data_IF_201315516221
#
_entry.id   IF_201315516221
#
_cell.length_a   1.000
_cell.length_b   1.000
_cell.length_c   1.000
_cell.angle_alpha   90.00
_cell.angle_beta   90.00
_cell.angle_gamma   90.00
#
_symmetry.space_group_name_H-M   'P 1'
#
loop_
_entity.id
_entity.type
_entity.pdbx_description
1 polymer ?
#
# COMPACT_ATOMS: atom_id res chain seq x y z
N UNK A 1 -15.93 -45.82 -1.62
CA UNK A 1 -16.35 -44.80 -1.33
C UNK A 1 -15.04 -44.32 -1.69
N UNK A 2 -15.06 -43.30 -2.36
CA UNK A 2 -13.76 -42.31 -2.45
C UNK A 2 -14.22 -40.60 -1.73
N UNK A 3 -13.29 -40.70 -1.06
CA UNK A 3 -13.13 -39.39 0.13
C UNK A 3 -11.93 -38.44 -1.07
N UNK A 4 -13.17 -37.78 -1.58
CA UNK A 4 -12.24 -36.52 -2.12
C UNK A 4 -12.19 -35.60 -1.33
N UNK A 5 -10.74 -36.01 -0.79
CA UNK A 5 -10.42 -34.39 -0.03
C UNK A 5 -9.57 -33.95 -0.61
N UNK A 6 -10.61 -32.66 -1.42
CA UNK A 6 -10.01 -31.46 -1.90
C UNK A 6 -10.18 -30.61 -0.94
N UNK A 7 -8.50 -30.45 0.10
CA UNK A 7 -8.24 -29.09 0.88
C UNK A 7 -8.10 -28.33 -0.45
N UNK A 8 -9.41 -27.70 -0.46
CA UNK A 8 -8.83 -26.22 -0.86
C UNK A 8 -8.75 -25.29 0.61
N UNK A 9 -7.44 -25.04 0.28
CA UNK A 9 -7.27 -23.66 1.71
C UNK A 9 -7.71 -22.97 1.39
N UNK A 10 -8.48 -21.95 1.55
CA UNK A 10 -9.09 -21.18 0.90
C UNK A 10 -8.05 -19.61 0.71
N UNK A 11 -7.88 -19.46 -0.03
CA UNK A 11 -6.77 -18.43 -1.15
C UNK A 11 -7.42 -17.27 -0.07
N UNK A 12 -6.40 -16.45 0.91
CA UNK A 12 -6.49 -15.46 1.65
C UNK A 12 -6.49 -13.88 0.44
N UNK A 13 -6.99 -13.54 0.14
CA UNK A 13 -7.54 -11.65 -0.48
C UNK A 13 -6.75 -11.09 0.65
N UNK A 14 -5.94 -10.15 -0.21
CA UNK A 14 -5.03 -9.07 0.44
C UNK A 14 -5.17 -7.80 -0.27
N UNK A 15 -5.53 -6.87 -0.18
CA UNK A 15 -5.68 -5.19 -1.12
C UNK A 15 -5.24 -4.42 -0.68
N UNK A 16 -4.65 -3.55 -0.88
CA UNK A 16 -4.09 -2.21 -1.04
C UNK A 16 -4.86 -0.84 -1.62
N UNK A 17 -5.56 -0.21 -0.47
CA UNK A 17 -5.70 1.17 -1.46
C UNK A 17 -5.43 2.53 -0.75
N UNK A 18 -5.30 3.05 -1.64
CA UNK A 18 -5.69 4.76 -1.05
C UNK A 18 -6.87 4.91 -1.12
N UNK A 19 -7.20 5.79 0.08
CA UNK A 19 -8.64 6.25 -0.10
C UNK A 19 -9.01 7.66 -0.22
N UNK A 20 -7.34 8.33 -0.25
CA UNK A 20 -7.86 9.70 0.28
C UNK A 20 -8.97 10.21 1.15
N UNK A 21 -8.60 9.94 2.31
CA UNK A 21 -9.74 10.25 3.27
C UNK A 21 -10.66 9.17 3.71
N UNK A 22 -10.29 8.32 4.47
CA UNK A 22 -11.65 7.30 4.79
C UNK A 22 -12.73 7.53 5.56
N UNK A 23 -12.80 8.48 6.13
CA UNK A 23 -14.30 9.14 6.49
C UNK A 23 -15.12 9.80 5.28
N UNK A 24 -14.57 9.79 4.18
CA UNK A 24 -15.68 10.32 3.08
C UNK A 24 -16.00 9.16 2.14
N UNK A 25 -15.33 7.98 2.07
CA UNK A 25 -15.34 6.72 1.63
C UNK A 25 -15.56 5.39 2.01
N UNK A 26 -16.09 5.80 3.37
CA UNK A 26 -16.70 4.70 3.88
C UNK A 26 -17.25 3.17 3.33
N UNK A 27 -18.49 3.64 2.67
CA UNK A 27 -19.33 3.16 2.06
C UNK A 27 -18.75 2.82 0.85
N UNK A 28 -17.83 3.50 0.05
CA UNK A 28 -17.31 2.28 -1.38
C UNK A 28 -16.25 1.94 -0.81
N UNK A 29 -15.38 1.98 0.49
CA UNK A 29 -14.61 0.83 1.19
C UNK A 29 -14.92 -0.43 1.45
N UNK A 30 -16.72 -0.06 2.07
CA UNK A 30 -17.09 -1.33 2.61
C UNK A 30 -17.94 -2.28 1.39
N UNK A 31 -18.62 -1.92 0.74
CA UNK A 31 -18.83 -2.10 -0.27
C UNK A 31 -17.61 -2.88 -1.37
N UNK A 32 -16.82 -2.57 -1.50
CA UNK A 32 -15.16 -2.82 -2.29
C UNK A 32 -15.54 -4.64 -1.47
N UNK A 33 -14.96 -4.73 0.03
CA UNK A 33 -14.81 -5.52 0.46
C UNK A 33 -15.61 -6.82 0.60
N UNK A 34 -16.90 -6.50 0.24
CA UNK A 34 -18.03 -7.34 0.51
C UNK A 34 -17.83 -7.89 -0.73
N UNK A 35 -17.98 -6.94 -2.03
CA UNK A 35 -18.12 -7.68 -3.56
C UNK A 35 -16.37 -8.10 -3.89
N UNK A 36 -15.64 -7.84 -3.48
CA UNK A 36 -14.70 -8.73 -3.69
C UNK A 36 -13.98 -9.88 -2.94
N UNK A 37 -14.27 -10.16 -1.42
CA UNK A 37 -14.42 -10.80 -0.24
C UNK A 37 -12.89 -10.66 0.02
N UNK A 38 -13.12 -10.07 -0.06
CA UNK A 38 -11.36 -8.88 0.34
C UNK A 38 -10.94 -9.64 2.55
N UNK A 39 -9.98 -10.45 2.53
CA UNK A 39 -10.02 -10.68 3.88
C UNK A 39 -8.66 -9.87 4.63
N UNK A 40 -8.08 -9.07 4.24
CA UNK A 40 -7.62 -8.11 4.63
C UNK A 40 -6.82 -6.68 3.84
N UNK A 41 -7.55 -5.56 4.09
CA UNK A 41 -7.36 -4.20 3.08
C UNK A 41 -6.20 -3.06 3.68
N UNK A 42 -5.22 -2.93 3.15
CA UNK A 42 -4.10 -1.86 3.84
C UNK A 42 -4.33 -0.47 3.27
N UNK A 43 -4.89 0.37 4.02
CA UNK A 43 -5.45 1.84 3.50
C UNK A 43 -4.10 2.63 3.46
N UNK A 44 -3.99 3.27 2.98
CA UNK A 44 -3.44 4.89 2.77
C UNK A 44 -4.28 6.21 2.56
N UNK A 45 -3.54 7.21 3.03
CA UNK A 45 -4.42 8.56 3.33
C UNK A 45 -5.64 8.25 3.83
N UNK A 46 -6.00 7.68 5.08
CA UNK A 46 -6.94 8.08 5.81
C UNK A 46 -7.66 9.26 6.35
N UNK A 47 -5.96 10.34 6.49
CA UNK A 47 -6.55 11.38 6.44
C UNK A 47 -7.34 11.76 8.00
N UNK A 48 -7.05 11.00 9.30
CA UNK A 48 -7.91 11.44 10.01
C UNK A 48 -6.79 10.66 11.70
N UNK A 49 -7.35 10.69 13.41
CA UNK A 49 -6.63 9.98 13.86
C UNK A 49 -7.84 8.98 13.91
N UNK A 50 -7.08 8.04 14.86
CA UNK A 50 -7.80 6.94 15.39
C UNK A 50 -9.10 7.15 15.77
N UNK A 51 -9.72 8.31 16.56
CA UNK A 51 -10.58 8.87 17.73
C UNK A 51 -11.49 9.38 16.56
N UNK A 52 -11.27 9.50 15.30
CA UNK A 52 -11.88 9.96 14.42
C UNK A 52 -12.39 9.04 12.75
N UNK A 53 -11.40 7.81 12.95
CA UNK A 53 -11.75 6.75 11.89
C UNK A 53 -13.14 6.15 11.85
N UNK A 54 -14.11 5.71 11.03
CA UNK A 54 -15.42 5.13 11.06
C UNK A 54 -15.40 3.99 11.46
N UNK A 55 -14.87 3.91 12.98
CA UNK A 55 -14.75 1.89 13.28
C UNK A 55 -15.97 1.38 13.30
N UNK A 56 -16.79 1.78 13.77
CA UNK A 56 -18.40 1.54 13.51
C UNK A 56 -18.76 -0.16 12.55
N UNK A 57 -18.75 0.43 11.35
CA UNK A 57 -19.24 0.41 9.89
C UNK A 57 -18.15 -0.64 9.57
N UNK A 58 -16.83 -1.22 9.96
CA UNK A 58 -15.73 -1.67 9.35
C UNK A 58 -16.19 -2.84 10.92
N UNK A 59 -16.44 -2.87 12.21
CA UNK A 59 -16.24 -4.22 13.27
C UNK A 59 -17.97 -4.60 12.73
N UNK A 60 -18.67 -3.57 12.42
CA UNK A 60 -19.95 -4.34 12.01
C UNK A 60 -19.85 -5.10 10.92
N UNK A 61 -18.86 -5.23 9.57
CA UNK A 61 -18.73 -6.23 8.65
C UNK A 61 -17.77 -7.36 9.29
N UNK A 62 -17.25 -7.04 10.33
CA UNK A 62 -16.43 -8.65 10.80
C UNK A 62 -14.30 -7.96 10.79
N UNK A 63 -14.48 -6.94 10.69
CA UNK A 63 -12.74 -6.60 10.66
C UNK A 63 -12.78 -5.98 11.65
N UNK A 64 -11.22 -6.68 12.14
CA UNK A 64 -10.87 -5.99 13.04
C UNK A 64 -10.07 -4.61 12.52
N UNK A 65 -9.58 -3.54 13.69
CA UNK A 65 -8.90 -2.44 12.90
C UNK A 65 -7.65 -2.29 13.69
N UNK A 66 -6.21 -1.99 12.69
CA UNK A 66 -5.08 -1.06 13.46
C UNK A 66 -5.09 0.20 12.57
N UNK A 67 -4.92 1.43 13.23
CA UNK A 67 -5.35 2.47 12.66
C UNK A 67 -4.01 3.64 13.19
N UNK A 68 -2.81 4.02 12.37
CA UNK A 68 -2.09 5.04 12.97
C UNK A 68 -2.59 6.21 12.11
N UNK A 69 -2.82 7.35 12.64
CA UNK A 69 -2.59 9.01 11.90
C UNK A 69 -2.49 10.07 12.75
N UNK A 70 -1.91 11.21 12.74
CA UNK A 70 -1.39 12.21 13.42
C UNK A 70 -2.73 13.26 13.54
N UNK A 71 -2.81 13.65 12.32
CA UNK A 71 -3.82 14.36 11.94
C UNK A 71 -4.91 14.56 10.82
N UNK A 72 -5.41 15.56 10.21
CA UNK A 72 -5.75 15.66 8.86
C UNK A 72 -4.74 15.12 7.43
N UNK A 73 -3.66 14.81 7.36
CA UNK A 73 -2.73 14.20 6.41
C UNK A 73 -2.33 12.85 6.44
N UNK A 74 -1.87 12.13 5.34
CA UNK A 74 -1.42 10.95 5.35
C UNK A 74 -2.18 10.30 6.68
N UNK A 75 -1.54 9.14 7.04
CA UNK A 75 -2.61 7.85 7.92
C UNK A 75 -2.49 6.88 7.38
N UNK A 76 -2.05 5.66 8.24
CA UNK A 76 -2.33 4.62 7.08
C UNK A 76 -3.32 3.45 7.98
N UNK A 77 -3.77 1.97 7.63
CA UNK A 77 -4.61 1.22 8.49
C UNK A 77 -4.72 0.24 7.69
N UNK A 78 -4.69 -0.89 8.30
CA UNK A 78 -5.20 -2.09 8.04
C UNK A 78 -6.29 -3.03 8.64
N UNK A 79 -7.45 -3.31 7.82
CA UNK A 79 -8.55 -3.81 8.16
C UNK A 79 -8.02 -5.50 8.24
N UNK A 80 -9.00 -6.69 8.99
CA UNK A 80 -8.42 -7.95 8.39
C UNK A 80 -10.03 -8.45 9.32
N UNK A 81 -10.43 -9.37 8.35
CA UNK A 81 -11.19 -10.44 9.17
C UNK A 81 -11.20 -11.80 9.51
N UNK A 82 -9.61 -11.92 9.02
CA UNK A 82 -9.05 -13.18 9.43
C UNK A 82 -7.74 -12.87 10.53
N UNK A 83 -7.89 -12.00 11.31
CA UNK A 83 -6.91 -12.05 12.78
C UNK A 83 -6.16 -10.52 12.45
N UNK A 84 -5.77 -10.21 13.30
CA UNK A 84 -4.91 -9.01 13.59
C UNK A 84 -3.95 -9.31 14.81
N UNK A 85 -2.95 -8.67 14.66
CA UNK A 85 -1.74 -9.25 15.53
C UNK A 85 -0.20 -8.40 15.38
N UNK A 86 0.27 -8.16 16.69
CA UNK A 86 1.70 -7.46 16.37
C UNK A 86 2.13 -6.04 15.52
N UNK A 87 1.01 -5.42 15.67
CA UNK A 87 0.37 -4.26 15.42
C UNK A 87 1.98 -3.40 15.75
N UNK A 88 2.84 -2.50 14.24
CA UNK A 88 3.99 -1.82 14.67
C UNK A 88 3.51 -0.32 13.80
N UNK A 89 3.56 0.93 14.33
CA UNK A 89 3.38 1.81 14.06
C UNK A 89 4.44 2.50 13.29
N UNK A 90 5.52 2.09 12.95
CA UNK A 90 6.61 2.90 12.16
C UNK A 90 7.58 1.69 11.69
N UNK A 91 8.31 1.59 10.99
CA UNK A 91 9.23 0.45 10.59
C UNK A 91 10.22 1.23 11.62
N UNK A 92 11.63 0.44 11.97
CA UNK A 92 12.99 0.78 12.75
C UNK A 92 14.06 1.75 12.50
N UNK A 93 14.03 3.14 12.63
CA UNK A 93 14.75 3.97 11.82
C UNK A 93 14.23 4.86 10.99
N UNK A 94 12.78 4.61 10.75
CA UNK A 94 11.78 5.29 9.90
C UNK A 94 12.15 7.04 10.03
N UNK A 95 12.55 7.53 9.00
CA UNK A 95 12.87 9.13 9.04
C UNK A 95 11.69 10.02 9.27
N UNK A 96 11.98 11.01 9.91
CA UNK A 96 10.93 11.78 10.37
C UNK A 96 11.22 13.26 9.69
N UNK A 97 10.06 13.71 8.96
CA UNK A 97 9.97 15.46 8.41
C UNK A 97 9.41 16.79 9.02
N UNK A 98 10.09 17.21 9.08
CA UNK A 98 9.88 18.28 9.49
C UNK A 98 9.09 19.52 8.57
N UNK A 99 7.58 19.22 9.00
CA UNK A 99 6.84 20.49 7.89
C UNK A 99 7.31 21.62 7.55
N UNK A 100 8.38 22.51 8.57
CA UNK A 100 8.75 23.93 8.39
C UNK A 100 10.13 24.18 8.76
N UNK A 101 10.90 24.77 8.41
CA UNK A 101 12.75 24.57 8.62
C UNK A 101 12.43 24.68 10.24
N UNK A 102 11.44 25.44 11.12
CA UNK A 102 11.66 25.78 12.41
C UNK A 102 10.92 24.52 13.36
N UNK A 103 9.86 24.04 12.66
CA UNK A 103 9.23 22.98 13.51
C UNK A 103 10.34 21.78 13.52
N UNK A 104 9.64 20.78 14.94
CA UNK A 104 10.60 19.84 14.98
C UNK A 104 10.03 18.72 14.31
N UNK A 105 11.15 17.82 13.34
CA UNK A 105 10.74 16.46 12.92
C UNK A 105 9.92 15.55 13.40
N UNK A 106 8.74 15.34 12.77
CA UNK A 106 7.76 13.82 13.18
C UNK A 106 8.33 13.08 12.38
N UNK A 107 7.65 11.74 12.73
CA UNK A 107 7.65 10.45 11.95
C UNK A 107 5.94 10.44 11.83
N UNK A 108 6.21 10.70 10.34
CA UNK A 108 4.83 10.75 9.59
C UNK A 108 3.73 9.37 9.80
N UNK A 109 2.62 9.72 10.00
CA UNK A 109 1.84 8.27 10.02
C UNK A 109 1.56 7.85 8.54
N UNK A 110 2.83 6.88 7.82
CA UNK A 110 3.28 6.72 6.53
C UNK A 110 3.25 4.84 6.54
N UNK A 111 3.48 4.57 7.84
CA UNK A 111 3.79 3.33 7.60
C UNK A 111 2.91 2.70 8.82
N UNK A 112 2.62 1.27 8.45
CA UNK A 112 1.76 0.11 9.49
C UNK A 112 1.92 -0.94 9.41
N UNK A 113 2.67 -1.47 10.27
CA UNK A 113 2.58 -3.60 10.02
C UNK A 113 2.02 -3.84 11.22
N UNK A 114 1.59 -5.18 10.60
CA UNK A 114 0.50 -6.07 11.34
C UNK A 114 0.84 -7.61 10.75
N UNK A 115 0.71 -8.27 11.32
CA UNK A 115 0.56 -9.86 11.18
C UNK A 115 -0.82 -10.12 10.84
N UNK A 116 -1.34 -10.68 9.60
CA UNK A 116 -3.13 -10.71 9.40
C UNK A 116 -3.03 -12.23 8.70
N UNK A 117 -4.27 -13.00 8.97
CA UNK A 117 -4.35 -14.24 8.81
C UNK A 117 -4.14 -15.88 9.70
N UNK A 118 -3.81 -15.46 10.95
CA UNK A 118 -4.12 -16.26 12.20
C UNK A 118 -5.45 -16.74 12.16
N UNK A 119 -6.42 -15.89 12.13
CA UNK A 119 -6.87 -16.80 12.03
C UNK A 119 -8.19 -17.19 11.25
N UNK A 120 -7.46 -17.82 10.46
CA UNK A 120 -7.38 -18.51 8.76
C UNK A 120 -7.13 -20.04 8.50
N UNK A 121 -7.37 -20.47 7.39
CA UNK A 121 -6.90 -21.77 7.23
C UNK A 121 -5.06 -21.56 6.20
N UNK A 122 -5.44 -19.90 6.03
CA UNK A 122 -4.21 -20.16 5.31
C UNK A 122 -2.95 -19.31 6.22
N UNK A 123 -1.18 -19.80 6.15
CA UNK A 123 -0.43 -19.60 7.19
C UNK A 123 -0.41 -17.62 6.96
N UNK A 124 -0.35 -16.87 8.06
CA UNK A 124 -0.45 -16.14 8.21
C UNK A 124 0.58 -14.99 7.44
N UNK A 125 0.72 -13.68 7.42
CA UNK A 125 1.21 -12.95 6.51
C UNK A 125 1.40 -11.33 7.25
N UNK A 126 2.65 -11.17 7.63
CA UNK A 126 3.22 -9.92 7.74
C UNK A 126 3.28 -9.05 6.91
N UNK A 127 1.88 -8.19 7.21
CA UNK A 127 1.87 -7.24 6.48
C UNK A 127 1.94 -5.36 6.48
N UNK A 128 2.61 -4.78 6.00
CA UNK A 128 2.55 -3.14 5.83
C UNK A 128 2.04 -2.37 4.81
N UNK A 129 1.14 -1.76 5.41
CA UNK A 129 0.49 -0.95 4.90
C UNK A 129 1.44 0.35 4.73
N UNK A 130 2.06 1.07 3.57
CA UNK A 130 2.74 2.06 2.95
C UNK A 130 2.76 3.06 2.26
N UNK A 131 2.51 4.29 2.43
CA UNK A 131 2.05 5.46 1.90
C UNK A 131 3.52 6.19 1.86
N UNK A 132 4.58 6.45 1.04
CA UNK A 132 5.43 6.85 0.77
C UNK A 132 5.81 8.32 -0.01
N UNK A 133 6.66 8.84 1.09
CA UNK A 133 6.44 10.27 0.77
C UNK A 133 6.54 10.72 -1.10
N UNK A 134 5.77 11.63 -1.30
CA UNK A 134 5.59 11.94 -2.48
C UNK A 134 6.37 12.43 -3.31
N UNK A 135 7.61 13.33 -2.69
CA UNK A 135 8.87 13.80 -2.93
C UNK A 135 8.50 15.68 -3.68
N UNK A 136 7.63 15.98 -3.68
CA UNK A 136 7.20 17.04 -4.47
C UNK A 136 7.85 17.39 -5.89
N UNK A 137 8.67 18.18 -5.46
CA UNK A 137 9.96 18.27 -6.51
C UNK A 137 11.32 17.79 -6.55
N UNK A 138 12.07 17.44 -7.33
CA UNK A 138 13.39 17.22 -7.54
C UNK A 138 13.98 17.73 -6.65
N UNK A 139 14.05 19.51 -6.41
CA UNK A 139 15.41 20.20 -5.93
C UNK A 139 14.36 20.73 -4.12
N UNK A 140 13.22 20.05 -3.98
CA UNK A 140 12.51 19.84 -2.81
C UNK A 140 13.40 19.44 -1.94
N UNK A 141 13.54 19.48 -0.53
CA UNK A 141 13.88 18.58 0.65
C UNK A 141 12.86 17.55 1.00
N UNK A 142 11.71 18.01 0.35
CA UNK A 142 11.11 16.36 0.73
C UNK A 142 11.23 15.50 -0.61
N UNK A 143 11.56 15.36 -1.29
CA UNK A 143 12.24 14.80 -2.42
C UNK A 143 13.23 13.75 -2.01
N UNK A 144 14.78 14.20 -1.13
CA UNK A 144 15.60 13.79 -0.24
C UNK A 144 14.97 12.84 1.07
N UNK A 145 13.89 13.43 1.56
CA UNK A 145 13.55 12.70 2.55
C UNK A 145 12.83 11.27 1.81
N UNK A 146 11.83 11.73 0.64
CA UNK A 146 11.25 9.93 0.34
C UNK A 146 12.27 9.04 0.07
N UNK A 147 13.59 9.47 -0.89
CA UNK A 147 14.95 9.14 -1.07
C UNK A 147 15.43 7.75 0.15
N UNK A 148 15.31 8.89 1.52
CA UNK A 148 15.96 8.28 2.37
C UNK A 148 14.80 7.31 3.13
N UNK A 149 13.56 7.37 3.16
CA UNK A 149 12.49 6.65 3.80
C UNK A 149 12.70 5.39 2.99
N UNK A 150 12.70 5.45 1.56
CA UNK A 150 12.92 4.00 1.18
C UNK A 150 14.11 3.31 0.91
N UNK A 151 15.41 4.26 1.44
CA UNK A 151 16.38 3.58 1.64
C UNK A 151 16.39 2.54 3.15
N UNK A 152 15.82 3.27 3.99
CA UNK A 152 15.99 3.25 5.65
C UNK A 152 14.63 1.78 5.23
N UNK A 153 13.92 2.05 5.14
CA UNK A 153 12.89 0.63 4.66
C UNK A 153 13.45 -0.68 3.93
N UNK A 154 14.03 -0.57 2.55
CA UNK A 154 14.82 -1.36 2.15
C UNK A 154 16.08 -2.19 2.98
N UNK A 155 16.56 -1.08 4.08
CA UNK A 155 17.95 -1.76 4.81
C UNK A 155 17.06 -2.79 5.65
N UNK A 156 15.85 -2.24 6.11
CA UNK A 156 15.24 -3.00 7.85
C UNK A 156 14.34 -4.30 6.90
N UNK A 157 14.15 -4.38 5.80
CA UNK A 157 13.65 -5.38 5.03
C UNK A 157 14.37 -6.71 4.75
N UNK A 158 15.75 -5.94 3.72
CA UNK A 158 17.07 -6.67 4.39
C UNK A 158 17.45 -7.83 5.58
N UNK A 159 17.47 -6.82 6.63
CA UNK A 159 17.86 -7.14 8.21
C UNK A 159 16.71 -8.43 8.58
N UNK A 160 15.36 -8.11 8.30
CA UNK A 160 14.18 -8.68 8.21
C UNK A 160 14.37 -10.42 8.24
N UNK A 161 14.55 -10.50 6.98
CA UNK A 161 14.34 -11.79 6.02
C UNK A 161 16.29 -12.56 5.78
N UNK A 162 17.24 -11.70 6.51
CA UNK A 162 18.44 -12.04 6.32
C UNK A 162 18.17 -12.94 8.10
N UNK A 163 17.43 -12.05 9.37
CA UNK A 163 17.30 -12.67 10.35
C UNK A 163 15.96 -13.87 10.26
N UNK A 164 14.64 -13.88 9.73
CA UNK A 164 14.04 -14.69 9.38
C UNK A 164 14.19 -15.32 7.83
N UNK A 165 14.33 -15.74 7.08
CA UNK A 165 14.27 -15.96 5.37
C UNK A 165 13.27 -16.67 5.25
N UNK A 166 12.14 -17.27 5.82
CA UNK A 166 11.34 -17.65 5.31
C UNK A 166 9.92 -17.26 6.03
N UNK A 167 10.15 -15.73 6.51
CA UNK A 167 9.14 -14.44 6.51
C UNK A 167 8.37 -14.73 5.78
N UNK A 168 6.68 -14.67 5.56
CA UNK A 168 5.91 -14.25 4.49
C UNK A 168 5.62 -12.67 5.16
N UNK A 169 6.31 -12.16 4.34
CA UNK A 169 6.00 -10.52 3.95
C UNK A 169 5.90 -10.33 2.98
N UNK A 170 4.74 -9.00 3.33
CA UNK A 170 3.90 -8.12 2.11
C UNK A 170 4.41 -6.56 2.24
N UNK A 171 4.94 -5.87 1.87
CA UNK A 171 4.64 -4.60 1.40
C UNK A 171 4.06 -3.88 0.57
N UNK A 172 3.00 -3.65 0.78
CA UNK A 172 1.51 -3.12 -0.22
C UNK A 172 1.40 -1.39 0.43
N UNK A 173 1.11 -1.10 -0.69
CA UNK A 173 0.73 0.69 -0.90
C UNK A 173 0.93 1.24 -1.80
N UNK A 174 0.85 2.69 -1.51
CA UNK A 174 1.79 4.01 -2.85
C UNK A 174 2.50 4.16 -2.17
N UNK A 175 3.26 3.53 -3.47
CA UNK A 175 4.60 3.75 -3.33
C UNK A 175 5.20 5.37 -4.21
N UNK A 176 4.22 6.18 -4.67
CA UNK A 176 4.79 7.11 -5.31
C UNK A 176 6.04 6.93 -6.40
N UNK A 177 6.15 6.06 -6.80
CA UNK A 177 7.24 5.91 -7.95
C UNK A 177 6.76 5.03 -9.18
N UNK A 178 6.77 5.65 -10.15
CA UNK A 178 6.27 4.80 -11.48
C UNK A 178 7.63 3.95 -12.29
N UNK A 179 7.61 2.54 -11.51
CA UNK A 179 9.21 2.43 -11.58
C UNK A 179 9.26 2.29 -13.43
N UNK A 180 8.89 1.98 -14.35
CA UNK A 180 8.97 2.15 -15.87
C UNK A 180 8.24 3.46 -17.26
N UNK A 181 8.54 3.02 -17.74
CA UNK A 181 7.89 4.51 -18.73
C UNK A 181 6.24 3.72 -18.80
N UNK A 182 6.12 2.90 -19.41
CA UNK A 182 5.14 2.39 -19.60
C UNK A 182 3.78 2.49 -17.87
N UNK A 183 4.51 2.90 -17.10
CA UNK A 183 3.51 2.98 -15.80
C UNK A 183 3.53 4.50 -15.11
N UNK A 184 3.51 5.19 -16.59
CA UNK A 184 2.82 6.75 -17.08
C UNK A 184 2.57 6.88 -18.49
N UNK A 185 1.35 7.56 -18.81
CA UNK A 185 0.22 7.68 -19.65
C UNK A 185 0.92 8.59 -21.23
N UNK A 186 2.48 9.08 -20.52
CA UNK A 186 3.29 9.74 -21.60
C UNK A 186 3.97 10.24 -20.53
N UNK A 187 5.54 10.13 -20.70
CA UNK A 187 7.15 10.05 -20.27
C UNK A 187 7.27 11.11 -20.51
N UNK A 188 6.90 12.25 -21.76
CA UNK A 188 7.82 13.43 -22.14
C UNK A 188 6.83 14.46 -21.13
N UNK A 189 5.41 14.36 -20.29
CA UNK A 189 4.79 14.88 -19.33
C UNK A 189 5.40 14.87 -18.22
N UNK A 190 6.24 14.10 -17.72
CA UNK A 190 6.75 13.97 -16.39
C UNK A 190 8.20 13.95 -16.34
N UNK A 191 9.14 14.26 -17.57
CA UNK A 191 9.83 14.91 -17.73
C UNK A 191 10.79 15.65 -16.87
N UNK A 192 11.72 15.37 -15.79
CA UNK A 192 11.66 16.37 -14.87
C UNK A 192 10.86 16.22 -13.57
N UNK A 193 9.95 15.93 -13.70
CA UNK A 193 9.11 15.16 -12.25
C UNK A 193 9.88 14.26 -11.95
N UNK A 194 8.67 14.22 -10.50
CA UNK A 194 8.86 13.15 -9.50
C UNK A 194 8.06 11.92 -9.67
N UNK A 195 8.38 10.51 -9.10
CA UNK A 195 8.03 9.42 -9.33
C UNK A 195 8.92 8.73 -10.57
N UNK A 196 9.00 9.47 -11.61
CA UNK A 196 9.66 9.25 -12.69
C UNK A 196 11.18 9.07 -12.72
N UNK A 197 12.04 9.52 -12.05
CA UNK A 197 13.37 10.07 -11.64
C UNK A 197 14.26 9.08 -11.59
N UNK A 198 15.25 8.82 -12.52
CA UNK A 198 16.48 7.70 -11.76
C UNK A 198 16.64 7.01 -10.21
N UNK A 199 16.98 8.36 -9.22
CA UNK A 199 17.15 7.96 -7.91
C UNK A 199 15.83 7.10 -7.50
N UNK A 200 14.86 8.01 -7.53
CA UNK A 200 13.29 6.90 -7.10
C UNK A 200 13.35 5.75 -7.72
N UNK A 201 13.37 5.66 -8.66
CA UNK A 201 13.17 3.73 -9.72
C UNK A 201 14.33 3.23 -9.75
N UNK A 202 15.83 3.79 -9.51
CA UNK A 202 16.74 2.42 -8.29
C UNK A 202 15.88 2.23 -6.75
N UNK A 203 15.60 3.56 -6.31
CA UNK A 203 15.58 3.09 -5.03
C UNK A 203 13.95 1.97 -4.75
N UNK A 204 13.47 1.86 -5.83
CA UNK A 204 12.55 0.89 -5.92
C UNK A 204 12.61 -0.14 -6.72
N UNK A 205 13.43 -0.19 -7.14
CA UNK A 205 14.25 -1.29 -7.83
C UNK A 205 14.92 -2.27 -6.60
N UNK A 206 16.03 -1.48 -5.66
CA UNK A 206 16.42 -1.74 -5.07
C UNK A 206 15.60 -3.07 -3.32
N UNK A 207 14.55 -2.45 -3.67
CA UNK A 207 13.54 -3.60 -3.09
C UNK A 207 13.58 -5.36 -3.21
N UNK A 208 13.90 -5.27 -4.84
CA UNK A 208 14.38 -6.44 -5.36
C UNK A 208 15.89 -7.50 -5.18
N UNK A 209 17.05 -6.25 -4.90
CA UNK A 209 17.80 -6.83 -4.72
C UNK A 209 17.80 -6.83 -3.13
N UNK A 210 17.20 -6.91 -2.70
CA UNK A 210 17.17 -6.87 -0.70
C UNK A 210 16.01 -8.46 -0.71
N UNK A 211 15.59 -9.48 -1.38
CA UNK A 211 15.01 -10.35 -1.93
C UNK A 211 13.49 -10.47 -2.23
N UNK A 212 12.80 -8.99 -2.14
CA UNK A 212 11.31 -8.86 -2.55
C UNK A 212 11.21 -8.90 -3.91
N UNK A 213 10.02 -9.58 -4.19
CA UNK A 213 9.51 -10.09 -5.42
C UNK A 213 8.42 -8.60 -5.76
N UNK A 214 8.18 -7.96 -6.83
CA UNK A 214 7.18 -6.96 -7.17
C UNK A 214 5.81 -8.46 -7.43
N UNK A 215 5.01 -8.90 -7.03
CA UNK A 215 4.17 -9.41 -7.19
C UNK A 215 2.90 -9.52 -8.39
N UNK A 216 2.43 -8.29 -8.22
CA UNK A 216 1.32 -8.06 -9.52
C UNK A 216 1.70 -7.55 -10.59
N UNK A 217 3.26 -7.44 -11.05
CA UNK A 217 3.57 -6.81 -12.45
C UNK A 217 3.45 -7.80 -13.85
N UNK A 218 3.24 -8.88 -13.07
CA UNK A 218 3.28 -9.92 -14.26
C UNK A 218 1.82 -10.77 -14.48
N UNK A 219 0.72 -10.24 -13.90
CA UNK A 219 -0.67 -10.52 -13.90
C UNK A 219 -1.39 -9.50 -14.27
N UNK A 220 -0.94 -8.18 -13.96
CA UNK A 220 -2.01 -7.04 -14.17
C UNK A 220 -1.41 -5.65 -15.05
N UNK A 221 -1.84 -5.23 -15.98
CA UNK A 221 -0.87 -3.87 -16.43
C UNK A 221 -1.73 -2.60 -16.47
N UNK A 222 -2.77 -2.28 -15.49
CA UNK A 222 -3.64 -1.30 -15.20
C UNK A 222 -2.89 -0.07 -14.98
N UNK A 223 -3.07 1.16 -15.21
CA UNK A 223 -2.84 1.97 -13.76
C UNK A 223 -3.33 2.12 -12.97
N UNK A 224 -2.97 2.38 -11.58
CA UNK A 224 -3.36 2.35 -10.47
C UNK A 224 -4.13 4.15 -10.16
N UNK A 225 -3.87 5.05 -10.49
CA UNK A 225 -4.17 6.62 -10.24
C UNK A 225 -4.74 7.02 -11.63
N UNK A 226 -5.28 8.22 -11.37
CA UNK A 226 -6.03 9.26 -12.84
C UNK A 226 -5.90 10.88 -11.36
N UNK A 227 -5.30 11.76 -11.32
CA UNK A 227 -6.06 12.57 -11.30
C UNK A 227 -7.29 13.43 -11.54
N UNK A 228 -7.64 14.25 -10.26
CA UNK A 228 -8.90 14.74 -10.70
C UNK A 228 -9.12 15.48 -11.72
N UNK A 229 -8.10 16.49 -12.40
CA UNK A 229 -8.02 17.67 -12.57
C UNK A 229 -8.17 16.66 -14.20
N UNK A 230 -8.56 17.74 -15.19
CA UNK A 230 -7.97 17.71 -16.78
C UNK A 230 -8.46 16.35 -17.85
N UNK A 231 -10.12 15.73 -16.82
CA UNK A 231 -10.23 15.07 -17.18
C UNK A 231 -9.38 13.64 -17.57
N UNK A 232 -8.54 13.31 -16.69
CA UNK A 232 -7.71 12.53 -16.71
C UNK A 232 -7.87 10.99 -16.88
N UNK A 233 -9.05 10.45 -15.83
CA UNK A 233 -9.98 9.49 -15.94
C UNK A 233 -10.27 8.79 -17.01
N UNK A 234 -11.03 9.54 -17.37
CA UNK A 234 -11.86 9.53 -19.16
C UNK A 234 -10.99 9.23 -20.14
N UNK A 235 -9.86 10.19 -20.31
CA UNK A 235 -8.37 9.70 -21.03
C UNK A 235 -7.88 8.99 -20.83
N UNK A 236 -7.83 8.22 -19.75
CA UNK A 236 -6.88 7.15 -19.25
C UNK A 236 -5.45 7.49 -18.95
N UNK A 237 -5.41 9.09 -18.62
CA UNK A 237 -4.20 9.55 -19.11
C UNK A 237 -3.62 9.31 -17.13
N UNK A 238 -3.77 7.73 -16.89
CA UNK A 238 -3.27 7.41 -15.36
C UNK A 238 -1.22 7.24 -15.35
N UNK A 239 -1.61 6.74 -14.15
CA UNK A 239 -0.16 6.01 -13.61
C UNK A 239 -0.34 5.22 -13.07
N UNK A 240 1.20 3.94 -12.47
CA UNK A 240 1.00 3.14 -12.01
C UNK A 240 1.89 2.98 -10.64
N UNK A 241 0.81 3.52 -9.37
CA UNK A 241 2.46 3.93 -8.18
C UNK A 241 1.78 3.03 -7.24
N UNK A 242 0.93 2.61 -7.00
CA UNK A 242 0.09 1.21 -5.95
C UNK A 242 0.94 0.00 -6.51
N UNK A 243 1.54 -0.54 -5.53
CA UNK A 243 2.52 -2.22 -6.13
C UNK A 243 2.48 -2.83 -4.58
N UNK A 244 1.95 -4.09 -4.92
CA UNK A 244 2.65 -5.40 -4.15
C UNK A 244 3.92 -5.96 -3.86
N UNK A 245 5.53 -6.03 -3.10
CA UNK A 245 6.67 -6.53 -3.21
C UNK A 245 6.05 -7.70 -1.72
N UNK A 246 6.38 -8.63 -2.38
CA UNK A 246 6.67 -9.74 -1.48
C UNK A 246 7.50 -10.53 -1.04
N UNK A 247 7.85 -11.60 -0.21
CA UNK A 247 8.97 -11.44 0.14
C UNK A 247 8.99 -12.99 -0.78
N UNK A 248 10.31 -13.85 -1.11
CA UNK A 248 10.13 -15.14 -1.24
C UNK A 248 9.14 -16.41 -0.80
N UNK A 249 9.29 -16.04 0.74
CA UNK A 249 8.27 -17.27 0.91
C UNK A 249 6.71 -17.29 0.52
N UNK A 250 6.31 -15.58 0.65
CA UNK A 250 5.23 -15.58 -0.06
C UNK A 250 4.79 -14.96 -1.35
N UNK A 251 5.49 -15.01 -2.32
CA UNK A 251 6.14 -14.77 -3.78
C UNK A 251 4.95 -16.06 -4.23
N UNK A 252 5.72 -17.60 -3.57
CA UNK A 252 5.25 -18.18 -4.56
C UNK A 252 3.99 -18.80 -3.77
N UNK A 253 3.44 -17.88 -3.12
CA UNK A 253 2.18 -18.59 -2.96
C UNK A 253 1.04 -17.27 -3.69
N UNK A 254 1.89 -16.58 -4.40
CA UNK A 254 0.46 -15.63 -4.69
C UNK A 254 0.00 -16.22 -6.30
N UNK A 255 -1.14 -16.29 -6.34
CA UNK A 255 -1.82 -17.10 -7.28
C UNK A 255 -2.28 -16.19 -8.19
N UNK A 256 -2.96 -15.25 -8.00
CA UNK A 256 -3.54 -14.05 -8.58
C UNK A 256 -3.51 -12.58 -8.64
N UNK A 257 -3.39 -11.11 -9.62
CA UNK A 257 -3.58 -10.00 -8.95
C UNK A 257 -4.63 -9.46 -10.01
N UNK A 258 -5.15 -8.26 -8.80
CA UNK A 258 -6.54 -7.53 -10.28
C UNK A 258 -5.89 -6.16 -9.50
N UNK A 259 -6.52 -5.07 -10.67
CA UNK A 259 -6.83 -3.41 -10.16
C UNK A 259 -8.11 -3.54 -10.64
N UNK A 260 -9.05 -3.19 -9.47
CA UNK A 260 -10.45 -2.54 -10.25
C UNK A 260 -10.38 -1.40 -10.20
N UNK A 261 -9.87 -0.80 -11.78
CA UNK A 261 -10.53 0.65 -12.11
C UNK A 261 -11.53 1.05 -11.93
N UNK A 262 -12.70 0.56 -11.72
CA UNK A 262 -13.86 0.74 -11.94
C UNK A 262 -14.17 1.59 -10.44
N UNK A 263 -13.44 1.12 -9.42
CA UNK A 263 -13.66 2.04 -8.43
C UNK A 263 -13.25 3.47 -8.47
N UNK A 264 -12.11 3.62 -9.56
CA UNK A 264 -12.35 5.02 -10.32
C UNK A 264 -13.64 5.79 -10.67
N UNK A 265 -14.64 5.27 -10.57
CA UNK A 265 -15.92 5.56 -11.33
C UNK A 265 -16.95 6.47 -10.60
N UNK A 266 -17.30 7.62 -11.06
CA UNK A 266 -18.85 8.10 -10.13
C UNK A 266 -18.35 8.67 -9.23
N UNK A 267 -18.83 9.88 -8.83
CA UNK A 267 -18.84 10.46 -7.54
C UNK A 267 -17.98 10.38 -6.25
N UNK A 268 -17.18 11.01 -5.71
CA UNK A 268 -16.69 10.47 -4.35
C UNK A 268 -15.45 9.49 -4.71
N UNK A 269 -15.05 8.89 -5.66
CA UNK A 269 -14.47 8.04 -6.18
C UNK A 269 -12.70 8.92 -5.64
N UNK A 270 -11.73 7.74 -4.92
CA UNK A 270 -10.43 8.22 -4.95
C UNK A 270 -9.72 8.69 -6.07
N UNK A 271 -8.52 8.84 -6.03
CA UNK A 271 -7.80 8.83 -7.13
C UNK A 271 -6.87 7.54 -7.58
N UNK A 272 -6.80 7.03 -6.36
CA UNK A 272 -6.34 5.91 -6.89
C UNK A 272 -7.34 4.67 -6.82
N UNK A 273 -6.83 3.15 -7.11
CA UNK A 273 -8.11 2.40 -7.43
C UNK A 273 -7.43 1.14 -6.36
N UNK A 274 -8.14 0.10 -5.96
CA UNK A 274 -7.67 -1.23 -5.43
C UNK A 274 -7.06 -2.06 -5.67
#
# INVERSE_FOLDING_TARGET
QWESDTGYSAAMRLATWNVNSIRTRVDRVLAFLEREDIDALAMQEIKCRPDQFPVEPFEAAGYELAIHGLNQWNGVAIASRVGLDDVAVSFPGQPAWAAKPEAEPVVEARSLGATVGAASDAAPVRLWSLYVPNGRELTHPHYTYKLDWLRVLRDDVAAWLEAEPDLPLALVGDWNVAPRDEDVWDMSVFEGATHVSAPEREAFAAFAEAGMREVTRERVTNYTYWDYQKLRFPRNEGMRIDFVYASPALAGRVTDAAIDRDERKGKGASDHVP
#
